data_IF_533465423728
#
_entry.id   IF_533465423728
#
_cell.length_a   1.000
_cell.length_b   1.000
_cell.length_c   1.000
_cell.angle_alpha   90.00
_cell.angle_beta   90.00
_cell.angle_gamma   90.00
#
_symmetry.space_group_name_H-M   'P 1'
#
loop_
_entity.id
_entity.type
_entity.pdbx_description
1 polymer ?
#
# COMPACT_ATOMS: atom_id res chain seq x y z
N UNK A 1 3.89 -19.80 5.86
CA UNK A 1 2.86 -19.57 5.10
C UNK A 1 1.66 -20.92 5.36
N UNK A 2 2.17 -22.16 5.41
CA UNK A 2 1.37 -23.34 5.54
C UNK A 2 0.75 -23.27 6.84
N UNK A 3 1.20 -22.90 7.95
CA UNK A 3 1.07 -22.40 9.30
C UNK A 3 0.19 -21.58 9.71
N UNK A 4 0.07 -20.57 8.96
CA UNK A 4 -0.21 -19.23 9.14
C UNK A 4 -2.52 -19.40 8.47
N UNK A 5 -1.96 -20.16 7.42
CA UNK A 5 -3.31 -20.57 6.50
C UNK A 5 -4.46 -21.37 7.21
N UNK A 6 -3.48 -22.83 7.89
CA UNK A 6 -4.28 -23.95 8.99
C UNK A 6 -4.98 -23.16 10.01
N UNK A 7 -4.22 -22.32 10.66
CA UNK A 7 -4.79 -21.57 11.78
C UNK A 7 -5.96 -20.88 11.54
N UNK A 8 -6.58 -20.37 9.92
CA UNK A 8 -7.39 -19.80 9.51
C UNK A 8 -6.84 -18.34 10.23
N UNK A 9 -7.16 -17.02 9.49
CA UNK A 9 -7.11 -15.70 10.24
C UNK A 9 -8.34 -15.60 11.74
N UNK A 10 -6.99 -15.72 12.53
CA UNK A 10 -8.01 -15.93 13.79
C UNK A 10 -8.48 -14.61 14.29
N UNK A 11 -8.94 -13.32 13.22
CA UNK A 11 -9.27 -11.83 13.44
C UNK A 11 -8.14 -11.75 14.73
N UNK A 12 -8.25 -10.50 15.51
CA UNK A 12 -7.83 -9.98 16.48
C UNK A 12 -8.43 -10.53 17.79
N UNK A 13 -7.75 -11.13 18.13
CA UNK A 13 -8.54 -12.13 19.63
C UNK A 13 -8.82 -11.02 20.29
N UNK A 14 -8.49 -10.14 20.57
CA UNK A 14 -8.65 -8.90 21.76
C UNK A 14 -8.00 -7.57 21.34
N UNK A 15 -8.17 -6.58 22.04
CA UNK A 15 -8.10 -5.13 21.82
C UNK A 15 -6.52 -4.38 20.84
N UNK A 16 -5.88 -5.67 21.96
CA UNK A 16 -4.82 -5.18 21.51
C UNK A 16 -3.58 -6.22 20.15
N UNK A 17 -4.31 -7.52 19.57
CA UNK A 17 -4.26 -7.62 18.07
C UNK A 17 -5.01 -6.61 17.21
N UNK A 18 -6.33 -6.06 17.83
CA UNK A 18 -6.91 -5.55 17.26
C UNK A 18 -5.89 -3.65 16.61
N UNK A 19 -5.35 -3.38 17.45
CA UNK A 19 -5.00 -2.35 17.20
C UNK A 19 -3.38 -2.86 16.33
N UNK A 20 -2.97 -4.09 16.44
CA UNK A 20 -1.89 -4.83 15.00
C UNK A 20 -2.60 -4.50 14.12
N UNK A 21 -4.18 -5.22 13.82
CA UNK A 21 -4.79 -4.61 12.60
C UNK A 21 -5.17 -3.46 11.97
N UNK A 22 -4.83 -2.78 13.13
CA UNK A 22 -5.07 -1.19 13.18
C UNK A 22 -3.56 -0.37 12.89
N UNK A 23 -2.68 -1.62 12.40
CA UNK A 23 -1.30 -0.97 12.69
C UNK A 23 -0.84 -0.52 11.44
N UNK A 24 -1.53 -1.00 10.00
CA UNK A 24 -1.54 -0.12 8.90
C UNK A 24 -2.03 1.40 9.08
N UNK A 25 -3.48 1.54 10.26
CA UNK A 25 -3.96 3.35 10.65
C UNK A 25 -2.18 3.51 11.14
N UNK A 26 -2.12 3.27 11.61
CA UNK A 26 -0.84 3.90 13.23
C UNK A 26 0.90 4.25 11.55
N UNK A 27 0.75 3.50 10.81
CA UNK A 27 2.11 3.47 9.92
C UNK A 27 1.51 4.83 8.73
N UNK A 28 0.37 4.26 7.99
CA UNK A 28 -0.48 4.85 7.25
C UNK A 28 -0.08 6.88 7.96
N UNK A 29 -0.85 6.96 9.19
CA UNK A 29 -1.03 8.03 9.66
C UNK A 29 0.47 8.92 9.84
N UNK A 30 1.64 7.99 10.94
CA UNK A 30 2.72 8.27 10.90
C UNK A 30 3.73 9.10 9.43
N UNK A 31 3.46 7.97 8.62
CA UNK A 31 3.70 8.74 7.02
C UNK A 31 3.32 9.81 6.69
N UNK A 32 1.83 10.09 7.03
CA UNK A 32 1.31 11.10 6.57
C UNK A 32 1.71 12.31 7.20
N UNK A 33 1.55 12.53 8.68
CA UNK A 33 2.61 13.93 9.71
C UNK A 33 3.91 14.13 8.73
N UNK A 34 4.80 13.20 8.83
CA UNK A 34 6.04 12.90 8.17
C UNK A 34 6.58 13.99 7.07
N UNK A 35 5.20 13.30 6.00
CA UNK A 35 5.45 13.38 4.56
C UNK A 35 4.35 14.77 3.89
N UNK A 36 3.55 14.96 4.31
CA UNK A 36 2.57 16.49 4.30
C UNK A 36 3.14 17.92 4.42
N UNK A 37 2.58 18.34 3.03
CA UNK A 37 2.98 19.60 3.99
C UNK A 37 2.06 20.82 4.82
N UNK A 38 3.00 21.56 5.65
CA UNK A 38 2.54 22.75 6.24
C UNK A 38 1.42 23.32 5.72
N UNK A 39 0.79 24.31 6.85
CA UNK A 39 -0.35 24.71 6.39
C UNK A 39 0.12 25.96 5.89
N UNK A 40 1.35 26.57 6.06
CA UNK A 40 1.90 27.48 4.86
C UNK A 40 2.68 27.23 3.79
N UNK A 41 2.70 25.74 3.37
CA UNK A 41 3.07 25.49 2.04
C UNK A 41 1.73 25.27 1.53
N UNK A 42 0.90 24.63 2.20
CA UNK A 42 -0.70 24.59 1.49
C UNK A 42 -1.77 26.03 0.94
N UNK A 43 -1.16 27.00 2.06
CA UNK A 43 -1.43 28.36 1.45
C UNK A 43 -1.06 28.94 -0.19
N UNK A 44 0.21 27.81 -0.44
CA UNK A 44 0.79 28.34 -1.92
C UNK A 44 -0.23 27.79 -2.73
N UNK A 45 -0.73 26.20 -2.90
CA UNK A 45 -1.27 25.36 -3.67
C UNK A 45 -2.71 26.94 -3.91
N UNK A 46 -3.62 26.38 -5.34
CA UNK A 46 -3.75 27.49 -6.21
C UNK A 46 -5.65 26.75 -5.45
N UNK A 47 -6.70 27.71 -5.62
CA UNK A 47 -7.73 27.00 -5.25
C UNK A 47 -8.59 25.54 -5.90
N UNK A 48 -7.84 25.58 -6.89
CA UNK A 48 -8.49 24.56 -7.83
C UNK A 48 -8.11 23.15 -6.99
N UNK A 49 -6.41 23.68 -6.94
CA UNK A 49 -5.63 22.28 -6.40
C UNK A 49 -6.31 21.43 -5.08
N UNK A 50 -6.66 22.62 -4.85
CA UNK A 50 -7.72 22.45 -2.92
C UNK A 50 -8.82 22.17 -3.31
N UNK A 51 -9.39 22.29 -4.52
CA UNK A 51 -10.06 21.88 -4.35
C UNK A 51 -10.51 20.57 -5.14
N UNK A 52 -9.54 20.29 -6.16
CA UNK A 52 -9.21 18.87 -6.77
C UNK A 52 -9.02 17.45 -5.27
N UNK A 53 -8.17 17.98 -4.36
CA UNK A 53 -7.94 17.61 -3.22
C UNK A 53 -9.35 16.71 -2.34
N UNK A 54 -10.33 17.58 -2.33
CA UNK A 54 -11.43 17.59 -1.60
C UNK A 54 -12.21 16.72 -2.43
N UNK A 55 -12.77 17.29 -3.83
CA UNK A 55 -13.00 15.89 -4.86
C UNK A 55 -12.78 14.99 -5.23
N UNK A 56 -11.42 14.62 -5.03
CA UNK A 56 -10.58 13.29 -4.93
C UNK A 56 -11.28 12.16 -3.92
N UNK A 57 -12.25 12.97 -2.47
CA UNK A 57 -12.46 12.01 -1.80
C UNK A 57 -14.13 12.14 -1.60
N UNK A 58 -14.42 12.74 -2.71
CA UNK A 58 -15.89 12.45 -3.01
C UNK A 58 -16.88 11.11 -2.44
N UNK A 59 -17.99 11.41 -1.57
CA UNK A 59 -18.54 10.03 -0.67
C UNK A 59 -17.69 9.54 0.52
N UNK A 60 -16.79 10.20 0.99
CA UNK A 60 -15.70 10.19 2.67
C UNK A 60 -15.74 11.40 2.92
N UNK A 61 -15.60 12.73 2.19
CA UNK A 61 -15.60 13.74 2.99
C UNK A 61 -16.48 15.05 1.99
N UNK A 62 -17.19 16.17 3.23
CA UNK A 62 -17.96 17.06 2.87
C UNK A 62 -17.49 17.52 1.49
N UNK A 63 -18.14 18.13 0.64
CA UNK A 63 -17.76 18.44 -0.81
C UNK A 63 -17.48 20.11 -0.87
N UNK A 64 -17.14 20.71 0.18
CA UNK A 64 -17.40 21.71 0.09
C UNK A 64 -15.89 23.11 -0.07
N UNK A 65 -16.19 23.83 -0.49
CA UNK A 65 -14.90 24.92 -0.89
C UNK A 65 -13.74 24.64 0.36
N UNK A 66 -12.77 24.84 -0.08
CA UNK A 66 -11.53 24.30 1.17
C UNK A 66 -11.49 25.60 2.14
N UNK A 67 -11.87 26.47 2.38
CA UNK A 67 -11.94 27.91 3.34
C UNK A 67 -12.95 27.61 4.07
N UNK A 68 -14.44 27.36 3.26
CA UNK A 68 -15.82 26.40 4.18
C UNK A 68 -15.27 25.57 4.86
N UNK A 69 -14.64 24.55 4.18
CA UNK A 69 -14.72 23.28 4.77
C UNK A 69 -13.69 23.45 5.76
N UNK A 70 -12.59 23.90 5.60
CA UNK A 70 -11.58 24.53 7.32
C UNK A 70 -12.56 25.17 7.95
N UNK A 71 -13.55 26.53 7.80
CA UNK A 71 -13.61 26.95 8.92
C UNK A 71 -15.43 26.16 9.73
N UNK A 72 -15.80 25.13 9.05
CA UNK A 72 -16.37 24.26 9.94
C UNK A 72 -15.47 23.19 10.52
N UNK A 73 -14.49 23.42 10.62
CA UNK A 73 -13.64 22.49 11.83
C UNK A 73 -13.25 22.97 12.90
N UNK A 74 -13.46 22.04 14.10
CA UNK A 74 -12.42 22.48 15.39
C UNK A 74 -11.48 23.01 15.47
N UNK A 75 -10.38 24.31 15.76
CA UNK A 75 -9.57 24.53 15.59
C UNK A 75 -8.20 23.61 16.16
N UNK A 76 -8.39 22.87 16.82
CA UNK A 76 -7.45 21.73 16.87
C UNK A 76 -7.65 20.69 15.91
N UNK A 77 -8.29 20.21 14.95
CA UNK A 77 -8.39 20.35 13.76
C UNK A 77 -7.72 20.83 12.48
N UNK A 78 -7.75 21.77 12.39
CA UNK A 78 -7.23 22.72 11.70
C UNK A 78 -5.94 22.77 11.07
N UNK A 79 -5.12 22.39 12.30
CA UNK A 79 -3.35 21.31 12.30
C UNK A 79 -3.14 20.39 11.12
N UNK A 80 -4.01 19.69 11.83
CA UNK A 80 -3.78 17.57 11.48
C UNK A 80 -4.89 17.69 10.06
N UNK A 81 -5.32 18.52 9.38
CA UNK A 81 -6.59 17.81 8.54
C UNK A 81 -5.81 17.89 7.05
N UNK A 82 -4.80 18.06 7.19
CA UNK A 82 -3.81 17.78 5.76
C UNK A 82 -3.12 16.30 6.07
N UNK A 83 -2.88 16.09 7.00
CA UNK A 83 -2.76 14.77 7.82
C UNK A 83 -3.66 13.57 7.07
N UNK A 84 -4.86 14.21 7.67
CA UNK A 84 -5.74 13.48 7.52
C UNK A 84 -6.90 12.94 5.98
N UNK A 85 -6.60 14.30 5.45
CA UNK A 85 -6.56 14.41 3.91
C UNK A 85 -5.86 13.16 3.19
N UNK A 86 -4.49 13.34 3.24
CA UNK A 86 -3.88 12.40 3.14
C UNK A 86 -3.68 10.76 3.28
N UNK A 87 -4.17 10.56 4.48
CA UNK A 87 -4.44 9.31 4.72
C UNK A 87 -5.27 8.82 4.32
N UNK A 88 -6.49 9.17 4.17
CA UNK A 88 -8.02 9.04 3.64
C UNK A 88 -7.54 9.09 1.96
N UNK A 89 -6.70 9.39 1.44
CA UNK A 89 -6.38 9.56 0.10
C UNK A 89 -5.68 7.87 -0.13
N UNK A 90 -4.79 8.05 0.50
CA UNK A 90 -3.53 6.45 0.54
C UNK A 90 -4.39 5.31 1.10
N UNK A 91 -5.73 5.29 2.00
CA UNK A 91 -6.54 4.37 2.29
C UNK A 91 -7.39 4.10 1.11
N UNK A 92 -8.01 5.37 0.63
CA UNK A 92 -9.00 5.01 -1.09
C UNK A 92 -8.01 4.14 -2.63
N UNK A 93 -6.44 4.50 -2.35
CA UNK A 93 -6.11 3.96 -3.09
C UNK A 93 -5.19 2.44 -2.81
N UNK A 94 -5.15 2.18 -1.83
CA UNK A 94 -4.72 0.92 -1.11
C UNK A 94 -6.52 -0.18 -0.93
N UNK A 95 -7.39 0.44 -0.75
CA UNK A 95 -8.39 0.07 -0.83
C UNK A 95 -9.16 -0.54 -2.13
N UNK A 96 -8.74 0.68 -2.91
CA UNK A 96 -8.60 0.49 -4.38
C UNK A 96 -8.15 -0.68 -5.22
N UNK A 97 -7.24 -0.55 -5.14
CA UNK A 97 -5.80 -1.80 -5.71
C UNK A 97 -6.04 -3.28 -4.87
N UNK A 98 -6.10 -3.41 -3.79
CA UNK A 98 -5.92 -4.43 -2.89
C UNK A 98 -7.23 -5.55 -2.58
N UNK A 99 -8.24 -4.19 -2.37
CA UNK A 99 -9.67 -4.91 -1.79
C UNK A 99 -10.63 -4.99 -3.57
N UNK A 100 -11.17 -4.01 -3.83
CA UNK A 100 -11.88 -3.74 -5.31
C UNK A 100 -11.05 -4.41 -6.83
N UNK A 101 -9.53 -4.25 -6.69
CA UNK A 101 -8.73 -5.13 -7.24
C UNK A 101 -8.06 -6.23 -7.37
N UNK A 102 -8.12 -7.12 -6.70
CA UNK A 102 -7.11 -8.05 -6.07
C UNK A 102 -6.63 -8.40 -6.82
N UNK A 103 -6.82 -8.71 -8.08
CA UNK A 103 -5.92 -8.98 -9.29
C UNK A 103 -5.29 -8.44 -9.80
N UNK A 104 -4.96 -6.95 -9.22
CA UNK A 104 -3.89 -6.09 -10.41
C UNK A 104 -2.45 -6.71 -10.41
N UNK A 105 -1.98 -7.89 -9.60
CA UNK A 105 -0.95 -8.30 -10.16
C UNK A 105 -0.50 -9.31 -10.58
N UNK A 106 -2.11 -10.34 -11.17
CA UNK A 106 -2.16 -11.55 -12.05
C UNK A 106 -1.90 -11.01 -13.10
N UNK A 107 -0.88 -12.08 -13.87
CA UNK A 107 -0.99 -11.37 -15.97
C UNK A 107 -1.09 -12.50 -16.81
N UNK A 108 -1.77 -14.20 -15.68
CA UNK A 108 -2.08 -15.17 -16.30
C UNK A 108 -0.81 -16.12 -16.76
N UNK A 109 0.40 -15.67 -16.68
CA UNK A 109 1.06 -16.47 -17.11
C UNK A 109 2.21 -16.82 -15.95
N UNK A 110 1.68 -18.29 -15.68
CA UNK A 110 2.49 -18.69 -14.31
C UNK A 110 3.20 -20.18 -15.72
N UNK A 111 2.98 -20.18 -16.72
CA UNK A 111 4.34 -20.78 -17.55
C UNK A 111 4.77 -19.48 -18.67
N UNK A 112 6.30 -20.02 -18.72
CA UNK A 112 6.37 -19.21 -19.93
C UNK A 112 6.31 -19.45 -21.22
N UNK A 113 4.97 -18.56 -21.52
CA UNK A 113 4.63 -18.92 -22.77
C UNK A 113 5.77 -18.14 -23.69
N UNK A 114 6.25 -18.94 -24.77
CA UNK A 114 7.01 -18.29 -25.68
C UNK A 114 6.57 -17.29 -26.59
N UNK A 115 5.07 -17.14 -27.06
CA UNK A 115 3.99 -16.50 -27.30
C UNK A 115 3.16 -15.33 -26.33
N UNK A 116 3.85 -14.60 -26.44
CA UNK A 116 3.34 -13.24 -25.92
C UNK A 116 1.41 -12.74 -25.62
N UNK A 117 0.75 -13.59 -25.53
CA UNK A 117 -0.73 -13.15 -25.27
C UNK A 117 -1.16 -13.11 -24.08
N UNK A 118 -1.32 -11.97 -23.76
CA UNK A 118 -1.89 -11.43 -22.39
C UNK A 118 -3.73 -11.87 -22.17
N UNK A 119 -4.33 -12.80 -22.80
CA UNK A 119 -5.37 -13.23 -21.97
C UNK A 119 -5.79 -14.09 -21.45
N UNK A 120 -6.20 -13.87 -20.23
CA UNK A 120 -6.59 -14.59 -18.72
C UNK A 120 -6.73 -15.67 -19.08
N UNK A 121 -5.77 -16.73 -19.18
CA UNK A 121 -6.02 -18.07 -19.14
C UNK A 121 -7.38 -18.56 -18.15
N UNK A 122 -8.28 -19.03 -18.91
CA UNK A 122 -9.08 -19.68 -18.00
C UNK A 122 -9.06 -20.71 -17.30
N UNK A 123 -7.93 -21.78 -17.33
CA UNK A 123 -7.14 -22.65 -16.99
C UNK A 123 -6.54 -22.18 -15.52
N UNK A 124 -5.43 -21.16 -15.88
CA UNK A 124 -5.32 -20.21 -14.13
C UNK A 124 -5.87 -19.43 -13.32
N UNK A 125 -7.15 -19.14 -14.38
CA UNK A 125 -8.55 -18.82 -12.94
C UNK A 125 -8.74 -19.80 -12.06
N UNK A 126 -8.99 -21.05 -13.16
CA UNK A 126 -9.30 -22.50 -12.10
C UNK A 126 -8.53 -22.69 -11.90
N UNK A 127 -7.44 -23.18 -11.61
CA UNK A 127 -5.75 -23.31 -10.77
C UNK A 127 -5.64 -22.73 -9.88
N UNK A 128 -5.80 -21.37 -9.91
CA UNK A 128 -5.90 -20.37 -9.17
C UNK A 128 -7.19 -20.56 -7.82
N UNK A 129 -8.26 -20.37 -8.53
CA UNK A 129 -9.37 -20.88 -7.65
C UNK A 129 -9.53 -22.15 -7.10
N UNK A 130 -8.88 -23.23 -7.58
CA UNK A 130 -8.72 -24.86 -6.94
C UNK A 130 -7.64 -24.90 -5.83
N UNK A 131 -6.55 -23.67 -6.58
CA UNK A 131 -5.26 -24.24 -5.11
C UNK A 131 -5.91 -23.23 -3.95
N UNK A 132 -6.02 -21.99 -3.87
CA UNK A 132 -6.97 -21.04 -3.19
C UNK A 132 -7.66 -21.85 -2.18
N UNK A 133 -8.97 -22.71 -2.65
CA UNK A 133 -9.67 -23.23 -2.14
C UNK A 133 -9.44 -24.70 -1.33
N UNK A 134 -8.19 -25.19 -2.09
CA UNK A 134 -7.35 -26.24 -1.23
C UNK A 134 -6.66 -25.59 -0.20
N UNK A 135 -6.36 -24.88 -0.60
CA UNK A 135 -5.20 -24.26 1.09
C UNK A 135 -5.97 -23.67 1.89
N UNK A 136 -7.32 -23.12 1.72
CA UNK A 136 -8.47 -22.15 2.46
C UNK A 136 -8.86 -23.76 3.24
N UNK A 137 -8.53 -24.60 2.95
CA UNK A 137 -9.72 -25.46 3.56
C UNK A 137 -8.64 -27.10 4.08
N UNK A 138 -7.33 -26.40 3.91
CA UNK A 138 -6.58 -27.80 4.85
C UNK A 138 -6.92 -27.67 5.77
N UNK A 139 -7.30 -28.61 6.65
CA UNK A 139 -7.21 -28.84 7.58
C UNK A 139 -5.35 -29.64 8.43
N UNK A 140 -4.60 -29.91 7.66
CA UNK A 140 -3.41 -30.19 7.80
C UNK A 140 -2.18 -30.01 7.06
N UNK A 141 -1.13 -30.06 7.45
CA UNK A 141 0.03 -29.94 5.82
C UNK A 141 0.05 -30.47 4.48
N UNK A 142 -0.31 -31.83 4.82
CA UNK A 142 -0.38 -32.49 3.74
C UNK A 142 -1.28 -32.64 2.89
N UNK A 143 -2.28 -32.07 3.29
CA UNK A 143 -3.09 -31.05 2.14
C UNK A 143 -2.86 -30.40 1.88
N UNK A 144 -2.37 -29.17 2.46
CA UNK A 144 -0.76 -28.17 2.01
C UNK A 144 0.14 -28.47 0.91
N UNK A 145 0.33 -29.45 1.11
CA UNK A 145 1.72 -29.88 0.48
C UNK A 145 2.83 -28.89 -0.51
N UNK A 146 1.89 -28.39 -1.43
CA UNK A 146 2.26 -27.55 -2.46
C UNK A 146 2.30 -26.15 -2.22
N UNK A 147 3.11 -25.32 -1.81
CA UNK A 147 2.84 -23.64 -1.64
C UNK A 147 3.60 -22.92 -3.07
N UNK A 148 3.91 -23.70 -4.29
CA UNK A 148 4.38 -23.09 -5.34
C UNK A 148 3.63 -22.02 -6.22
N UNK A 149 1.97 -21.87 -6.31
CA UNK A 149 0.98 -21.13 -6.00
C UNK A 149 1.17 -19.94 -5.52
N UNK A 150 1.08 -20.02 -4.41
CA UNK A 150 1.28 -19.05 -3.10
C UNK A 150 2.25 -17.97 -3.26
N UNK A 151 3.45 -19.48 -3.46
CA UNK A 151 4.89 -18.51 -3.37
C UNK A 151 4.83 -17.79 -5.00
N UNK A 152 4.96 -17.98 -5.81
CA UNK A 152 4.83 -17.10 -7.18
C UNK A 152 3.84 -15.84 -6.88
N UNK A 153 2.81 -15.89 -6.76
CA UNK A 153 2.09 -15.02 -6.52
C UNK A 153 2.58 -14.25 -5.30
N UNK A 154 2.91 -14.52 -4.60
CA UNK A 154 3.40 -13.24 -3.55
C UNK A 154 4.88 -13.02 -4.05
N UNK A 155 5.61 -13.36 -4.60
CA UNK A 155 6.66 -12.93 -5.23
C UNK A 155 6.77 -11.92 -6.09
N UNK A 156 5.37 -12.15 -6.75
CA UNK A 156 4.90 -11.31 -7.99
C UNK A 156 4.08 -10.28 -7.54
N UNK A 157 3.70 -10.38 -6.31
CA UNK A 157 3.02 -9.03 -5.52
C UNK A 157 4.02 -8.17 -5.13
N UNK A 158 5.14 -8.97 -4.66
CA UNK A 158 6.34 -8.27 -4.04
C UNK A 158 6.96 -7.10 -4.89
N UNK A 159 6.63 -7.88 -6.22
CA UNK A 159 8.00 -7.22 -7.38
C UNK A 159 7.24 -6.15 -8.02
N UNK A 160 5.97 -6.12 -7.87
CA UNK A 160 4.58 -4.81 -8.23
C UNK A 160 4.84 -3.61 -6.95
N UNK A 161 5.14 -3.76 -5.76
CA UNK A 161 5.10 -3.31 -5.00
C UNK A 161 5.76 -1.69 -5.09
N UNK A 162 6.62 -1.56 -6.18
CA UNK A 162 7.59 -0.25 -5.85
C UNK A 162 6.64 0.37 -7.38
N UNK A 163 6.11 0.05 -7.68
CA UNK A 163 5.11 0.54 -9.15
C UNK A 163 3.85 0.78 -8.25
N UNK A 164 2.96 0.37 -7.58
CA UNK A 164 2.21 0.08 -6.70
C UNK A 164 2.32 1.87 -5.95
N UNK A 165 2.76 2.05 -5.22
CA UNK A 165 4.02 3.20 -4.70
C UNK A 165 3.72 4.03 -5.66
N UNK A 166 4.92 4.14 -6.32
CA UNK A 166 4.74 5.22 -6.98
C UNK A 166 3.90 5.93 -8.13
N UNK A 167 3.04 4.53 -8.37
CA UNK A 167 1.59 4.94 -8.94
C UNK A 167 0.74 5.93 -8.14
N UNK A 168 0.85 5.52 -6.39
CA UNK A 168 -0.18 5.97 -5.71
C UNK A 168 0.74 7.37 -5.65
N UNK A 169 1.78 7.91 -5.41
CA UNK A 169 2.65 8.73 -5.20
C UNK A 169 2.03 9.97 -6.47
N UNK A 170 1.98 9.56 -7.27
CA UNK A 170 2.29 10.26 -8.82
C UNK A 170 0.39 11.11 -8.94
N UNK A 171 -0.50 10.17 -8.04
CA UNK A 171 -1.62 10.65 -7.91
C UNK A 171 -1.92 12.54 -7.84
N UNK A 172 -2.29 13.10 -8.63
CA UNK A 172 -2.23 14.59 -8.48
C UNK A 172 -2.74 14.66 -7.12
N UNK A 173 -4.10 15.12 -6.80
CA UNK A 173 -3.92 14.88 -4.99
C UNK A 173 -3.20 14.89 -4.15
N UNK A 174 -2.60 13.05 -4.15
CA UNK A 174 -1.60 12.84 -3.22
C UNK A 174 -0.46 14.01 -3.36
N UNK A 175 0.24 13.68 -4.27
CA UNK A 175 1.46 14.36 -4.97
C UNK A 175 1.41 16.50 -4.37
N UNK A 176 0.26 17.01 -4.70
CA UNK A 176 0.18 18.23 -4.18
C UNK A 176 0.07 18.16 -2.78
N UNK A 177 -0.70 17.17 -1.58
CA UNK A 177 -0.23 17.64 -0.54
C UNK A 177 1.31 16.93 -0.20
N UNK A 178 1.91 16.41 -0.86
CA UNK A 178 3.08 16.11 -0.38
C UNK A 178 3.96 16.75 -0.38
N UNK A 179 5.41 16.86 0.89
CA UNK A 179 5.98 18.35 1.35
C UNK A 179 7.48 18.08 -0.05
N UNK A 180 7.68 18.96 -0.37
CA UNK A 180 9.28 18.65 -1.41
C UNK A 180 10.11 18.15 -0.41
N UNK A 181 10.90 17.29 -0.90
CA UNK A 181 12.02 16.71 -0.39
C UNK A 181 13.18 17.92 -0.60
N UNK A 182 13.51 18.27 0.81
CA UNK A 182 14.81 19.34 0.26
C UNK A 182 16.06 18.09 -0.08
N UNK A 183 17.06 18.52 -0.64
CA UNK A 183 17.86 17.67 -1.00
C UNK A 183 19.08 17.46 0.00
N UNK A 184 19.28 17.92 0.86
CA UNK A 184 19.82 17.64 2.03
C UNK A 184 20.11 17.22 3.57
N UNK A 185 18.27 17.53 3.93
CA UNK A 185 17.80 16.33 4.84
C UNK A 185 17.70 15.49 4.94
N UNK A 186 16.81 14.88 3.96
CA UNK A 186 16.28 13.65 3.60
C UNK A 186 16.99 12.73 2.98
N UNK A 187 18.12 12.73 2.28
CA UNK A 187 18.94 11.79 1.95
C UNK A 187 20.01 11.18 3.14
N UNK A 188 19.60 11.76 4.27
CA UNK A 188 19.90 10.93 5.54
C UNK A 188 19.25 10.27 6.19
N UNK A 189 17.81 10.83 6.04
CA UNK A 189 16.66 9.75 6.54
C UNK A 189 16.53 8.45 6.17
N UNK A 190 16.34 8.95 4.26
CA UNK A 190 16.25 7.37 3.61
C UNK A 190 17.33 6.40 3.61
N UNK A 191 18.08 6.88 3.97
CA UNK A 191 19.32 5.67 4.68
C UNK A 191 18.83 5.13 5.97
N UNK A 192 18.16 5.25 6.14
CA UNK A 192 17.44 4.71 8.39
C UNK A 192 16.68 4.02 8.06
N UNK A 193 15.51 4.11 7.26
CA UNK A 193 14.07 3.40 7.21
C UNK A 193 14.40 2.13 6.28
N UNK A 194 15.50 1.57 5.74
CA UNK A 194 15.02 0.11 5.33
C UNK A 194 14.88 -0.52 6.71
N UNK A 195 13.50 -1.29 6.38
CA UNK A 195 13.40 -2.34 7.75
C UNK A 195 14.37 -3.34 7.60
N UNK A 196 15.20 -3.03 8.95
CA UNK A 196 15.76 -4.36 9.28
C UNK A 196 14.64 -5.71 8.99
N UNK A 197 14.12 -6.55 7.94
CA UNK A 197 13.54 -7.18 8.57
C UNK A 197 14.45 -8.57 8.59
N UNK A 198 14.66 -8.93 9.93
CA UNK A 198 15.48 -9.75 10.54
C UNK A 198 14.56 -11.06 10.42
N UNK A 199 14.63 -12.07 9.10
CA UNK A 199 14.37 -13.10 9.52
C UNK A 199 15.51 -13.97 10.29
N UNK A 200 14.66 -15.38 11.04
CA UNK A 200 15.20 -15.61 12.52
C UNK A 200 16.46 -16.57 12.04
N UNK A 201 17.43 -16.29 11.14
CA UNK A 201 18.71 -16.98 10.71
C UNK A 201 19.34 -16.35 10.35
N UNK A 202 20.21 -15.20 10.86
CA UNK A 202 21.00 -14.41 10.96
C UNK A 202 22.28 -14.30 9.76
N UNK A 203 21.70 -14.24 8.78
CA UNK A 203 22.79 -13.80 7.54
C UNK A 203 22.16 -12.46 6.58
N UNK A 204 23.15 -11.52 7.04
CA UNK A 204 23.24 -10.11 6.22
C UNK A 204 23.22 -10.96 4.69
N UNK A 205 22.46 -10.51 3.97
CA UNK A 205 22.74 -10.28 2.13
C UNK A 205 23.13 -9.00 1.78
N UNK A 206 24.27 -8.51 1.77
CA UNK A 206 24.74 -7.31 1.22
C UNK A 206 24.32 -7.77 -0.24
N UNK A 207 23.43 -6.82 -0.77
CA UNK A 207 23.06 -6.75 -2.28
C UNK A 207 23.93 -5.27 -2.49
N UNK A 208 24.39 -6.00 -3.79
CA UNK A 208 25.68 -5.27 -4.17
C UNK A 208 25.59 -3.59 -5.15
N UNK A 209 26.54 -2.57 -4.78
CA UNK A 209 26.33 -1.77 -5.47
C UNK A 209 26.06 -1.90 -7.09
N UNK A 210 25.18 -1.16 -7.81
CA UNK A 210 25.17 -1.04 -9.09
C UNK A 210 25.81 0.21 -9.81
N UNK A 211 26.71 0.29 -10.42
CA UNK A 211 27.60 1.43 -10.92
C UNK A 211 26.87 1.37 -12.72
N UNK A 212 26.61 2.60 -12.64
CA UNK A 212 25.87 2.55 -14.42
C UNK A 212 26.91 2.43 -15.07
N UNK A 213 27.17 2.34 -16.44
CA UNK A 213 28.35 2.68 -17.29
C UNK A 213 27.72 3.84 -18.17
N UNK A 214 28.51 4.95 -18.43
CA UNK A 214 28.70 6.13 -19.56
C UNK A 214 28.58 5.88 -20.76
#
# INVERSE_FOLDING_TARGET
MIEAGMLGWPGPKNNRDLLYSLAFTAEAHSWAIENVKSDEEMNRLSKTQKQAIISSLAGYCVQEKWDDFKGLLPDTVHELINEVLMEALVYKEIFGKLFMNPWWYLDGKMRRSVHGCSIFNPLMASLWGSETNRLANSANVQQAASTLLGTYHKDRRESFVDQFVNDTLSVEPIRWLLRELSSKEDAEAGQKTSPNFHDGNGRCCTHGKYTRPH
#
